data_IF_220547587176
#
_entry.id   IF_220547587176
#
_cell.length_a   1.000
_cell.length_b   1.000
_cell.length_c   1.000
_cell.angle_alpha   90.00
_cell.angle_beta   90.00
_cell.angle_gamma   90.00
#
_symmetry.space_group_name_H-M   'P 1'
#
loop_
_entity.id
_entity.type
_entity.pdbx_description
1 polymer ?
#
# COMPACT_ATOMS: atom_id res chain seq x y z
N UNK A 1 0.16 25.50 32.67
CA UNK A 1 -0.20 24.87 31.67
C UNK A 1 0.67 23.37 31.68
N UNK A 2 -0.51 22.33 31.86
CA UNK A 2 0.03 20.76 31.57
C UNK A 2 0.28 20.28 29.86
N UNK A 3 1.12 20.44 29.19
CA UNK A 3 1.44 19.92 28.05
C UNK A 3 1.63 18.65 28.15
N UNK A 4 1.22 17.41 28.64
CA UNK A 4 1.59 16.09 28.11
C UNK A 4 0.50 15.71 26.95
N UNK A 5 1.26 15.78 25.73
CA UNK A 5 0.58 14.82 24.52
C UNK A 5 0.72 13.52 25.09
N UNK A 6 -0.32 12.54 25.68
CA UNK A 6 -0.31 11.24 25.40
C UNK A 6 -0.28 11.17 24.27
N UNK A 7 0.31 10.54 22.91
CA UNK A 7 0.41 9.69 22.16
C UNK A 7 0.87 8.34 22.55
N UNK A 8 -0.25 7.69 23.14
CA UNK A 8 0.56 6.14 23.36
C UNK A 8 1.01 5.70 21.91
N UNK A 9 2.50 5.79 21.69
CA UNK A 9 2.89 5.72 20.17
C UNK A 9 2.40 3.69 20.48
N UNK A 10 1.21 3.65 19.27
CA UNK A 10 0.69 2.26 19.73
C UNK A 10 1.53 1.73 18.24
N UNK A 11 2.12 2.61 17.54
CA UNK A 11 3.25 2.09 16.23
C UNK A 11 4.03 1.05 17.21
N UNK A 12 3.36 -0.75 17.09
CA UNK A 12 4.38 -1.39 17.57
C UNK A 12 5.43 -1.10 16.76
N UNK A 13 6.69 -0.86 18.14
CA UNK A 13 8.13 -1.10 17.22
C UNK A 13 8.28 -2.07 16.68
N UNK A 14 7.31 -2.41 15.58
CA UNK A 14 7.64 -4.09 15.15
C UNK A 14 8.61 -3.60 13.64
N UNK A 15 9.39 -4.16 13.31
CA UNK A 15 10.21 -3.48 12.07
C UNK A 15 8.93 -3.74 10.81
N UNK A 16 8.39 -2.33 10.16
CA UNK A 16 7.77 -2.49 9.17
C UNK A 16 9.40 -2.70 8.19
N UNK A 17 8.52 -3.71 7.64
CA UNK A 17 9.45 -4.15 6.24
C UNK A 17 9.75 -3.62 4.89
N UNK A 18 10.11 -1.85 5.27
CA UNK A 18 9.87 -1.06 4.18
C UNK A 18 10.91 -1.66 3.11
N UNK A 19 10.44 -2.67 1.89
CA UNK A 19 11.18 -2.50 0.81
C UNK A 19 10.45 -1.37 -0.71
N UNK A 20 11.71 -0.55 -0.36
CA UNK A 20 11.60 1.03 -1.58
C UNK A 20 10.91 0.00 -3.16
N UNK A 21 11.70 -0.97 -3.57
CA UNK A 21 11.66 -1.63 -4.53
C UNK A 21 9.92 -1.92 -5.00
N UNK A 22 9.39 -2.71 -3.90
CA UNK A 22 8.10 -2.95 -3.80
C UNK A 22 7.23 -2.40 -3.70
N UNK A 23 7.50 -1.05 -2.42
CA UNK A 23 6.12 0.28 -2.45
C UNK A 23 6.65 0.80 -4.22
N UNK A 24 7.60 1.26 -4.66
CA UNK A 24 7.70 1.51 -5.63
C UNK A 24 6.90 1.08 -7.12
N UNK A 25 6.94 -0.57 -7.12
CA UNK A 25 6.10 -0.80 -7.86
C UNK A 25 5.07 -0.94 -7.73
N UNK A 26 4.27 -1.01 -6.93
CA UNK A 26 2.95 -0.84 -6.45
C UNK A 26 2.39 0.95 -6.69
N UNK A 27 3.40 1.96 -6.17
CA UNK A 27 2.89 3.15 -6.90
C UNK A 27 3.24 3.56 -8.50
N UNK A 28 3.78 2.99 -9.29
CA UNK A 28 3.88 3.09 -10.61
C UNK A 28 2.68 2.41 -11.44
N UNK A 29 2.86 0.94 -10.83
CA UNK A 29 1.89 0.04 -11.96
C UNK A 29 0.74 0.09 -10.90
N UNK A 30 0.18 0.27 -9.73
CA UNK A 30 -0.88 0.21 -9.07
C UNK A 30 -0.65 -0.94 -8.45
N UNK A 31 -1.64 -1.68 -7.66
CA UNK A 31 -1.89 -2.91 -7.27
C UNK A 31 -2.53 -3.75 -8.66
N UNK A 32 -2.54 -5.07 -9.13
CA UNK A 32 -2.51 -5.91 -10.44
C UNK A 32 -3.95 -5.99 -9.93
N UNK A 33 -4.76 -5.42 -10.80
CA UNK A 33 -6.03 -5.12 -11.08
C UNK A 33 -6.47 -6.20 -12.01
N UNK A 34 -7.10 -7.04 -11.65
CA UNK A 34 -7.93 -7.89 -12.69
C UNK A 34 -8.59 -6.78 -13.99
N UNK A 35 -8.30 -7.21 -14.61
CA UNK A 35 -9.07 -6.30 -16.27
C UNK A 35 -10.73 -6.68 -16.21
N UNK A 36 -11.84 -6.00 -16.17
CA UNK A 36 -13.34 -6.21 -16.42
C UNK A 36 -12.85 -7.22 -17.18
N UNK A 37 -13.70 -8.17 -17.42
CA UNK A 37 -13.80 -9.21 -18.03
C UNK A 37 -14.49 -8.22 -19.77
N UNK A 38 -13.86 -8.34 -20.62
CA UNK A 38 -14.44 -7.47 -22.04
C UNK A 38 -14.58 -9.02 -22.78
N UNK A 39 -15.52 -9.22 -23.16
CA UNK A 39 -16.18 -10.21 -24.60
C UNK A 39 -15.05 -9.68 -25.70
N UNK A 40 -14.64 -8.63 -25.72
CA UNK A 40 -13.87 -8.28 -27.12
C UNK A 40 -12.68 -8.57 -26.74
N UNK A 41 -12.02 -8.98 -25.64
CA UNK A 41 -10.74 -9.24 -25.31
C UNK A 41 -10.11 -10.69 -26.07
N UNK A 42 -11.42 -11.54 -26.52
CA UNK A 42 -11.27 -13.21 -26.79
C UNK A 42 -11.65 -13.03 -28.48
N UNK A 43 -12.19 -11.62 -29.27
CA UNK A 43 -11.85 -11.24 -30.63
C UNK A 43 -11.28 -11.33 -30.88
N UNK A 44 -10.44 -12.24 -32.39
CA UNK A 44 -9.81 -12.27 -32.78
C UNK A 44 -9.93 -11.64 -34.52
#
# INVERSE_FOLDING_TARGET
MTNKMKANNTRKKGNVNHNPQVESAKAVFGDPKAKEYNPTDFKI
#
